data_IF_657985890555
#
_entry.id   IF_657985890555
#
_cell.length_a   1.000
_cell.length_b   1.000
_cell.length_c   1.000
_cell.angle_alpha   90.00
_cell.angle_beta   90.00
_cell.angle_gamma   90.00
#
_symmetry.space_group_name_H-M   'P 1'
#
loop_
_entity.id
_entity.type
_entity.pdbx_description
1 polymer ?
#
# COMPACT_ATOMS: atom_id res chain seq x y z
N UNK A 1 1.92 -48.65 16.86
CA UNK A 1 2.73 -47.59 16.35
C UNK A 1 2.47 -46.76 15.38
N UNK A 2 1.80 -45.59 15.23
CA UNK A 2 1.92 -45.05 13.81
C UNK A 2 2.62 -44.31 14.06
N UNK A 3 4.46 -44.00 12.76
CA UNK A 3 5.23 -43.13 12.30
C UNK A 3 4.22 -41.77 12.09
N UNK A 4 4.60 -40.84 12.66
CA UNK A 4 4.54 -39.50 12.25
C UNK A 4 4.88 -39.11 11.64
N UNK A 5 5.25 -39.04 10.38
CA UNK A 5 6.31 -38.27 9.42
C UNK A 5 5.96 -37.11 9.33
N UNK A 6 6.99 -36.64 10.08
CA UNK A 6 7.24 -34.78 9.88
C UNK A 6 7.04 -34.38 8.26
N UNK A 7 6.27 -33.87 7.87
CA UNK A 7 6.15 -33.32 6.34
C UNK A 7 6.84 -31.86 6.60
N UNK A 8 8.13 -31.55 6.09
CA UNK A 8 8.96 -30.57 6.86
C UNK A 8 8.13 -29.92 5.64
N UNK A 9 7.31 -28.39 6.04
CA UNK A 9 6.92 -28.13 4.78
C UNK A 9 8.20 -26.87 4.88
N UNK A 10 9.28 -27.27 3.62
CA UNK A 10 9.63 -26.08 3.29
C UNK A 10 8.61 -24.74 2.69
N UNK A 11 9.02 -23.38 4.18
CA UNK A 11 8.64 -22.29 3.95
C UNK A 11 9.54 -22.29 2.32
N UNK A 12 8.93 -21.70 1.01
CA UNK A 12 9.42 -21.05 0.69
C UNK A 12 9.36 -19.51 1.10
N UNK A 13 9.83 -18.69 1.68
CA UNK A 13 10.02 -17.80 2.06
C UNK A 13 10.23 -17.14 0.80
N UNK A 14 9.83 -16.17 -0.14
CA UNK A 14 10.48 -15.39 -0.64
C UNK A 14 11.70 -14.59 -0.35
N UNK A 15 12.79 -14.57 -0.64
CA UNK A 15 14.06 -14.48 -0.23
C UNK A 15 14.01 -12.77 -1.27
N UNK A 16 13.20 -11.96 -1.35
CA UNK A 16 13.50 -10.53 -1.35
C UNK A 16 13.62 -9.90 0.14
N UNK A 17 14.46 -9.09 -0.52
CA UNK A 17 15.18 -7.96 0.66
C UNK A 17 13.64 -8.09 1.63
N UNK A 18 13.41 -8.45 2.77
CA UNK A 18 12.45 -8.36 3.70
C UNK A 18 12.62 -6.25 3.65
N UNK A 19 12.14 -5.97 3.27
CA UNK A 19 11.88 -3.79 3.88
C UNK A 19 11.80 -4.19 4.88
N UNK A 20 12.37 -3.52 5.99
CA UNK A 20 11.81 -3.22 7.38
C UNK A 20 10.36 -3.01 7.81
N UNK A 21 9.90 -3.51 8.60
CA UNK A 21 8.38 -3.02 8.93
C UNK A 21 7.71 -1.40 9.14
N UNK A 22 8.56 -0.72 9.74
CA UNK A 22 8.79 0.53 9.19
C UNK A 22 8.86 0.83 7.43
N UNK A 23 9.87 0.30 7.22
CA UNK A 23 10.32 0.47 5.80
C UNK A 23 8.69 0.75 4.86
N UNK A 24 8.12 -0.72 5.02
CA UNK A 24 6.69 -1.14 4.32
C UNK A 24 6.34 -0.29 4.92
N UNK A 25 5.67 -0.14 5.65
CA UNK A 25 4.85 0.87 6.08
C UNK A 25 4.64 2.28 5.38
N UNK A 26 6.32 2.74 5.28
CA UNK A 26 6.57 3.91 4.70
C UNK A 26 6.28 3.93 3.63
N UNK A 27 6.30 3.29 2.78
CA UNK A 27 6.32 3.00 1.14
C UNK A 27 4.49 2.57 1.16
N UNK A 28 4.03 2.30 1.47
CA UNK A 28 2.52 1.93 1.56
C UNK A 28 1.89 3.16 1.97
N UNK A 29 2.33 4.24 2.80
CA UNK A 29 1.98 5.37 3.22
C UNK A 29 2.07 6.24 2.17
N UNK A 30 2.97 6.11 1.13
CA UNK A 30 3.60 7.15 0.13
C UNK A 30 2.99 6.79 -1.15
N UNK A 31 2.22 5.29 -1.25
CA UNK A 31 1.26 5.00 -2.08
C UNK A 31 0.01 5.60 -1.72
N UNK A 32 -0.82 5.66 -0.39
CA UNK A 32 -1.87 6.33 -0.20
C UNK A 32 -1.76 7.99 -0.06
N UNK A 33 -0.55 8.62 0.33
CA UNK A 33 -0.52 10.11 -0.61
C UNK A 33 -0.44 10.13 -1.94
N UNK A 34 -0.09 9.33 -2.60
CA UNK A 34 0.38 9.25 -4.13
C UNK A 34 -1.32 8.91 -4.20
N UNK A 35 -2.39 8.53 -3.96
CA UNK A 35 -3.86 8.13 -4.68
C UNK A 35 -4.56 9.57 -3.77
N UNK A 36 -4.18 10.04 -2.96
CA UNK A 36 -4.64 11.34 -1.84
C UNK A 36 -4.76 12.30 -2.69
N UNK A 37 -3.27 12.60 -3.48
CA UNK A 37 -3.24 13.91 -4.01
C UNK A 37 -3.67 13.67 -5.73
N UNK A 38 -3.68 12.40 -6.13
CA UNK A 38 -4.74 11.96 -7.83
C UNK A 38 -5.96 12.00 -7.27
N UNK A 39 -6.64 12.23 -5.69
CA UNK A 39 -8.01 12.58 -5.96
C UNK A 39 -8.33 13.90 -5.30
N UNK A 40 -7.41 14.69 -4.91
CA UNK A 40 -7.27 16.08 -5.23
C UNK A 40 -7.21 16.90 -6.54
N UNK A 41 -6.33 16.30 -7.64
CA UNK A 41 -6.04 16.56 -9.11
C UNK A 41 -7.18 16.27 -9.75
N UNK A 42 -8.75 15.46 -9.06
CA UNK A 42 -9.56 15.23 -9.63
C UNK A 42 -9.48 14.40 -10.91
N UNK A 43 -8.35 13.43 -10.70
CA UNK A 43 -8.40 11.77 -11.10
C UNK A 43 -9.78 11.48 -11.06
N UNK A 44 -9.94 10.58 -12.52
CA UNK A 44 -11.32 9.71 -11.93
C UNK A 44 -10.60 8.50 -11.33
N UNK A 45 -11.13 7.45 -10.48
CA UNK A 45 -10.79 6.37 -9.64
C UNK A 45 -10.09 5.39 -10.52
N UNK A 46 -10.62 5.29 -11.75
CA UNK A 46 -10.06 3.95 -12.52
C UNK A 46 -8.86 4.22 -13.46
N UNK A 47 -8.79 6.04 -13.56
CA UNK A 47 -6.80 6.21 -14.03
C UNK A 47 -6.40 6.51 -12.90
N UNK A 48 -6.56 6.35 -11.24
CA UNK A 48 -5.53 6.18 -10.34
C UNK A 48 -4.13 5.78 -11.17
N UNK A 49 -4.31 4.54 -11.08
CA UNK A 49 -3.06 3.52 -11.47
C UNK A 49 -2.14 4.65 -12.81
N UNK A 50 -2.85 4.31 -13.61
CA UNK A 50 -2.30 4.79 -14.44
C UNK A 50 -1.45 6.10 -14.46
N UNK A 51 -2.56 7.06 -13.62
CA UNK A 51 -1.90 8.65 -13.54
C UNK A 51 -0.91 8.47 -12.17
N UNK A 52 -0.69 7.95 -11.41
CA UNK A 52 0.73 7.74 -10.64
C UNK A 52 1.60 6.96 -11.48
N UNK A 53 1.67 5.95 -12.05
CA UNK A 53 2.93 5.53 -12.79
C UNK A 53 3.43 6.85 -13.81
N UNK A 54 2.83 7.51 -14.07
CA UNK A 54 3.03 8.62 -14.78
C UNK A 54 4.01 9.71 -14.22
N UNK A 55 4.02 9.90 -12.97
CA UNK A 55 5.24 10.59 -12.02
C UNK A 55 6.35 10.25 -11.57
N UNK A 56 6.36 8.96 -11.47
CA UNK A 56 7.53 7.76 -11.48
C UNK A 56 7.75 8.14 -10.03
N UNK A 57 6.45 7.12 -9.27
CA UNK A 57 6.80 6.93 -8.13
C UNK A 57 8.54 6.17 -7.72
N UNK A 58 8.67 6.99 -6.24
CA UNK A 58 10.26 6.32 -6.02
C UNK A 58 10.19 4.76 -5.23
N UNK A 59 8.88 4.50 -4.96
CA UNK A 59 8.59 3.37 -4.20
C UNK A 59 8.79 1.66 -4.92
N UNK A 60 9.29 0.83 -4.49
CA UNK A 60 9.48 0.09 -5.19
C UNK A 60 8.30 -0.87 -6.10
N UNK A 61 8.44 -1.40 -7.39
CA UNK A 61 7.24 -1.61 -8.36
C UNK A 61 6.44 -2.62 -7.37
N UNK A 62 6.52 -3.45 -6.85
CA UNK A 62 5.43 -4.14 -6.01
C UNK A 62 4.61 -3.72 -5.12
N UNK A 63 4.57 -2.23 -5.08
CA UNK A 63 3.76 -1.47 -3.78
C UNK A 63 2.88 -0.64 -4.72
N UNK A 64 2.56 -1.04 -6.17
CA UNK A 64 2.18 -0.56 -6.95
C UNK A 64 1.00 -1.48 -7.16
N UNK A 65 0.70 -2.96 -6.86
CA UNK A 65 -0.22 -3.65 -6.31
C UNK A 65 -1.36 -3.21 -5.33
N UNK A 66 -0.77 -2.39 -4.62
CA UNK A 66 -1.53 -1.97 -3.01
C UNK A 66 -2.54 -0.78 -3.97
N UNK A 67 -2.30 0.25 -5.40
CA UNK A 67 -3.15 1.23 -5.43
C UNK A 67 -4.50 1.19 -5.75
N UNK A 68 -4.59 -0.41 -6.66
CA UNK A 68 -6.11 -0.66 -6.87
C UNK A 68 -6.86 -1.08 -5.44
N UNK A 69 -6.63 -1.51 -4.36
CA UNK A 69 -6.84 -2.03 -3.18
C UNK A 69 -7.19 -0.78 -2.48
N UNK A 70 -6.52 0.23 -2.46
CA UNK A 70 -6.52 1.76 -1.59
C UNK A 70 -7.24 3.05 -2.18
N UNK A 71 -7.26 2.57 -3.31
CA UNK A 71 -7.58 3.50 -4.09
C UNK A 71 -9.38 3.98 -4.60
N UNK A 72 -10.15 3.01 -3.94
CA UNK A 72 -11.71 3.30 -3.44
C UNK A 72 -11.93 3.38 -2.31
N UNK A 73 -11.40 3.18 -1.01
CA UNK A 73 -11.18 3.69 0.59
C UNK A 73 -11.06 4.72 0.12
N UNK A 74 -9.75 5.43 -0.48
CA UNK A 74 -9.55 6.59 -0.21
C UNK A 74 -10.49 7.67 -0.99
N UNK A 75 -11.23 7.05 -1.99
CA UNK A 75 -12.12 7.72 -3.13
C UNK A 75 -13.80 7.81 -2.47
N UNK A 76 -14.19 6.95 -1.56
CA UNK A 76 -15.38 7.19 -0.56
C UNK A 76 -15.11 7.73 0.46
N UNK A 77 -13.49 8.92 0.81
CA UNK A 77 -13.82 9.59 2.21
C UNK A 77 -14.34 11.39 1.05
N UNK A 78 -14.96 11.68 2.33
CA UNK A 78 -15.50 12.96 1.56
C UNK A 78 -14.61 14.04 1.41
N UNK A 79 -14.41 14.65 0.87
CA UNK A 79 -13.49 16.27 0.17
C UNK A 79 -12.70 16.90 0.71
N UNK A 80 -13.66 16.76 1.95
CA UNK A 80 -13.29 17.85 2.91
C UNK A 80 -11.95 16.86 4.03
N UNK A 81 -12.23 15.69 4.16
CA UNK A 81 -10.99 14.97 4.94
C UNK A 81 -10.15 14.65 3.64
N UNK A 82 -10.39 14.43 2.17
CA UNK A 82 -9.25 14.42 1.16
C UNK A 82 -8.15 15.86 1.50
N UNK A 83 -8.66 16.92 1.81
CA UNK A 83 -8.30 18.04 1.87
C UNK A 83 -7.07 18.28 3.16
N UNK A 84 -7.97 17.74 4.24
CA UNK A 84 -7.65 18.38 5.45
C UNK A 84 -7.03 17.81 6.09
N UNK A 85 -7.13 16.54 5.81
CA UNK A 85 -6.33 15.28 6.87
C UNK A 85 -5.33 14.81 5.66
N UNK A 86 -4.34 14.02 6.87
CA UNK A 86 -3.28 13.49 6.08
C UNK A 86 -3.67 11.94 6.07
N UNK A 87 -4.03 11.21 5.34
CA UNK A 87 -4.80 10.01 5.22
C UNK A 87 -3.27 8.97 4.76
N UNK A 88 -1.95 9.58 5.03
CA UNK A 88 -0.87 9.17 4.55
C UNK A 88 -0.24 8.36 5.62
N UNK A 89 -0.50 9.57 6.70
CA UNK A 89 0.22 9.62 8.28
C UNK A 89 -0.56 8.81 8.87
N UNK A 90 -1.82 9.13 9.15
CA UNK A 90 -3.02 8.15 9.89
C UNK A 90 -2.68 6.05 9.12
N UNK A 91 -2.63 6.27 7.54
CA UNK A 91 -2.05 5.23 7.11
C UNK A 91 -0.69 4.25 8.38
N UNK A 92 0.24 4.86 8.08
CA UNK A 92 2.00 4.74 8.65
C UNK A 92 1.65 4.28 10.48
N UNK A 93 0.54 5.00 10.84
CA UNK A 93 0.53 5.17 12.27
C UNK A 93 -0.22 3.42 12.60
N UNK A 94 -1.20 3.47 11.66
CA UNK A 94 -1.92 2.31 11.68
C UNK A 94 -1.09 1.05 11.20
N UNK A 95 -0.39 0.97 9.94
CA UNK A 95 0.25 0.02 9.90
C UNK A 95 1.57 -0.47 10.94
N UNK A 96 2.09 0.52 11.14
CA UNK A 96 2.97 0.46 12.31
C UNK A 96 2.65 -0.53 13.56
N UNK A 97 1.12 -0.29 13.83
CA UNK A 97 0.47 -1.22 15.55
C UNK A 97 0.21 -2.82 14.66
N UNK A 98 0.53 -2.71 13.59
CA UNK A 98 0.00 -4.59 12.96
C UNK A 98 1.30 -5.34 13.34
#
# INVERSE_FOLDING_TARGET
MIRLTLVAALLASPALAADSKEQSCAYQAQVVAAIQQARLDRVKERDVPEAIAATGPEWPDNYNNAIPLIAPWVYEQKMKVIRNEDLSAAWNELCLKQ
#
